data_IF_888576998571
#
_entry.id   IF_888576998571
#
_cell.length_a   1.000
_cell.length_b   1.000
_cell.length_c   1.000
_cell.angle_alpha   90.00
_cell.angle_beta   90.00
_cell.angle_gamma   90.00
#
_symmetry.space_group_name_H-M   'P 1'
#
loop_
_entity.id
_entity.type
_entity.pdbx_description
1 polymer ?
#
# COMPACT_ATOMS: atom_id res chain seq x y z
N UNK A 1 4.94 -8.94 13.36
CA UNK A 1 6.32 -8.89 13.07
C UNK A 1 6.74 -7.46 11.63
N UNK A 2 7.06 -6.70 12.34
CA UNK A 2 6.98 -5.25 11.60
C UNK A 2 7.82 -5.97 10.04
N UNK A 3 7.11 -5.80 8.93
CA UNK A 3 7.74 -5.25 7.88
C UNK A 3 7.96 -4.14 7.11
N UNK A 4 8.57 -3.86 6.14
CA UNK A 4 9.07 -2.25 5.63
C UNK A 4 8.76 -2.46 4.13
N UNK A 5 7.99 -1.86 3.42
CA UNK A 5 7.43 -1.83 2.18
C UNK A 5 8.01 -0.69 1.93
N UNK A 6 8.70 -0.90 0.69
CA UNK A 6 9.31 0.42 -0.48
C UNK A 6 8.22 -0.05 -1.51
N UNK A 7 7.60 1.61 -2.06
CA UNK A 7 6.70 1.73 -3.13
C UNK A 7 6.31 2.81 -3.99
N UNK A 8 5.93 2.99 -4.80
CA UNK A 8 5.02 4.22 -5.17
C UNK A 8 3.63 4.24 -4.92
N UNK A 9 2.63 5.27 -4.42
CA UNK A 9 1.66 5.56 -4.02
C UNK A 9 1.42 5.93 -5.55
N UNK A 10 0.37 5.06 -5.67
CA UNK A 10 -0.67 5.15 -6.96
C UNK A 10 -2.01 5.67 -6.56
N UNK A 11 -2.32 5.42 -5.77
CA UNK A 11 -4.16 6.38 -5.41
C UNK A 11 -3.86 6.55 -3.77
N UNK A 12 -4.67 8.01 -3.73
CA UNK A 12 -4.92 7.62 -2.05
C UNK A 12 -6.50 7.70 -1.68
N UNK A 13 -6.97 7.58 -0.46
CA UNK A 13 -8.83 7.56 -0.56
C UNK A 13 -8.27 8.46 0.90
N UNK A 14 -8.72 9.93 0.86
CA UNK A 14 -8.98 10.20 2.55
C UNK A 14 -10.36 9.57 2.97
N UNK A 15 -10.02 9.84 4.17
CA UNK A 15 -11.11 9.37 4.78
C UNK A 15 -12.41 9.96 4.89
N UNK A 16 -12.70 10.94 4.37
CA UNK A 16 -13.98 11.65 4.16
C UNK A 16 -14.22 11.41 2.82
N UNK A 17 -13.83 10.46 1.64
CA UNK A 17 -14.03 10.22 0.63
C UNK A 17 -14.25 8.17 0.96
N UNK A 18 -14.32 7.75 1.82
CA UNK A 18 -14.75 6.22 1.86
C UNK A 18 -16.09 6.18 1.63
N UNK A 19 -16.88 7.11 2.08
CA UNK A 19 -18.50 6.69 1.25
C UNK A 19 -18.47 6.61 -0.55
N UNK A 20 -17.68 6.77 -0.87
CA UNK A 20 -17.75 7.07 -2.35
C UNK A 20 -16.92 5.63 -2.85
N UNK A 21 -16.64 4.64 -1.80
CA UNK A 21 -15.80 3.42 -1.82
C UNK A 21 -16.46 2.20 -1.25
N UNK A 22 -16.57 1.09 -1.96
CA UNK A 22 -17.79 0.13 -1.58
C UNK A 22 -16.59 -0.96 -1.33
N UNK A 23 -16.19 -0.52 0.64
CA UNK A 23 -14.89 -1.43 0.94
C UNK A 23 -15.64 -2.52 1.24
N UNK A 24 -15.16 -3.48 1.37
CA UNK A 24 -15.63 -5.10 1.86
C UNK A 24 -15.49 -4.97 3.74
N UNK A 25 -15.92 -5.51 4.24
CA UNK A 25 -16.45 -5.18 5.84
C UNK A 25 -15.48 -4.87 6.35
N UNK A 26 -14.77 -5.77 6.38
CA UNK A 26 -13.14 -5.88 6.84
C UNK A 26 -12.46 -4.91 6.80
N UNK A 27 -12.11 -4.46 5.54
CA UNK A 27 -11.24 -3.37 5.35
C UNK A 27 -11.58 -2.29 5.68
N UNK A 28 -13.16 -1.90 5.61
CA UNK A 28 -14.05 -0.47 6.07
C UNK A 28 -13.60 -0.67 7.48
N UNK A 29 -14.00 -1.47 8.66
CA UNK A 29 -13.31 -1.79 9.71
C UNK A 29 -11.78 -0.78 9.93
N UNK A 30 -11.41 -1.80 9.25
CA UNK A 30 -9.32 -1.04 9.69
C UNK A 30 -9.41 0.18 8.86
N UNK A 31 -10.08 0.77 7.58
CA UNK A 31 -10.18 1.96 7.44
C UNK A 31 -10.60 3.15 8.16
N UNK A 32 -11.60 3.23 8.94
CA UNK A 32 -12.50 4.06 9.88
C UNK A 32 -11.82 5.01 9.70
N UNK A 33 -11.98 5.96 9.61
CA UNK A 33 -11.06 7.17 9.83
C UNK A 33 -9.73 7.57 9.61
N UNK A 34 -9.39 6.56 8.37
CA UNK A 34 -7.64 6.46 8.52
C UNK A 34 -7.69 6.46 7.00
N UNK A 35 -6.72 7.17 6.21
CA UNK A 35 -5.94 6.96 4.63
C UNK A 35 -5.73 5.40 4.32
N UNK A 36 -6.26 5.22 3.09
CA UNK A 36 -6.56 4.18 2.69
C UNK A 36 -5.64 4.18 1.25
N UNK A 37 -4.14 3.99 0.99
CA UNK A 37 -2.80 4.44 0.15
C UNK A 37 -2.86 2.83 -0.39
N UNK A 38 -3.24 3.14 -1.90
CA UNK A 38 -2.81 1.93 -2.91
C UNK A 38 -1.64 2.62 -3.32
N UNK A 39 -0.27 1.54 -2.86
CA UNK A 39 0.69 1.54 -3.59
C UNK A 39 1.58 0.40 -3.91
N UNK A 40 2.42 0.39 -5.57
CA UNK A 40 2.91 -0.41 -5.64
C UNK A 40 4.23 -0.77 -5.42
N UNK A 41 4.36 -1.62 -5.13
CA UNK A 41 5.24 -2.34 -4.18
C UNK A 41 6.97 -2.74 -5.23
N UNK A 42 8.02 -1.71 -4.68
CA UNK A 42 9.08 -1.92 -5.44
C UNK A 42 8.80 -0.49 -6.43
N UNK A 43 9.74 0.49 -5.92
CA UNK A 43 9.46 1.87 -6.37
C UNK A 43 10.08 1.63 -8.00
N UNK A 44 10.49 2.67 -8.61
CA UNK A 44 11.03 2.65 -10.45
C UNK A 44 11.83 1.73 -10.23
N UNK A 45 11.42 0.60 -11.48
CA UNK A 45 12.17 -0.66 -11.27
C UNK A 45 13.23 -0.68 -12.36
N UNK A 46 14.57 -0.86 -11.76
CA UNK A 46 15.52 -0.81 -11.94
C UNK A 46 16.04 -2.20 -13.34
N UNK A 47 16.01 -1.64 -14.37
CA UNK A 47 16.39 -2.27 -15.42
C UNK A 47 16.41 -3.65 -15.06
N UNK A 48 16.90 -4.29 -14.17
CA UNK A 48 17.54 -5.68 -13.97
C UNK A 48 16.34 -6.50 -12.91
N UNK A 49 15.95 -6.31 -12.45
CA UNK A 49 14.73 -6.46 -11.71
C UNK A 49 13.23 -6.75 -12.76
N UNK A 50 13.12 -5.71 -13.66
CA UNK A 50 12.44 -6.31 -15.05
C UNK A 50 12.91 -7.39 -15.26
N UNK A 51 13.92 -8.07 -15.39
CA UNK A 51 14.46 -9.13 -16.15
C UNK A 51 14.22 -10.03 -15.09
N UNK A 52 14.54 -9.87 -14.17
CA UNK A 52 14.36 -10.68 -13.04
C UNK A 52 12.81 -11.38 -12.71
N UNK A 53 12.19 -10.29 -12.66
CA UNK A 53 11.09 -9.98 -12.52
C UNK A 53 10.61 -11.29 -13.40
N UNK A 54 10.31 -10.81 -14.60
CA UNK A 54 10.32 -11.60 -15.94
C UNK A 54 10.80 -13.50 -15.80
N UNK A 55 12.01 -13.51 -15.70
CA UNK A 55 12.62 -14.60 -15.19
C UNK A 55 11.47 -15.47 -13.85
N UNK A 56 11.47 -14.17 -12.83
CA UNK A 56 10.73 -15.37 -11.88
C UNK A 56 8.48 -15.24 -12.00
N UNK A 57 8.50 -14.46 -12.80
CA UNK A 57 6.94 -14.50 -13.79
C UNK A 57 5.63 -14.33 -11.86
N UNK A 58 6.50 -13.00 -11.42
CA UNK A 58 5.72 -12.71 -10.12
C UNK A 58 5.89 -11.03 -10.91
N UNK A 59 4.54 -10.89 -10.73
CA UNK A 59 3.52 -9.49 -11.75
C UNK A 59 4.06 -8.62 -10.14
N UNK A 60 4.02 -7.31 -10.65
CA UNK A 60 4.72 -6.64 -9.74
C UNK A 60 3.16 -6.16 -8.58
N UNK A 61 3.40 -6.71 -7.58
CA UNK A 61 2.13 -6.64 -6.45
C UNK A 61 1.83 -5.69 -5.92
N UNK A 62 0.27 -5.42 -6.18
CA UNK A 62 -0.35 -3.63 -5.58
C UNK A 62 -0.56 -4.39 -4.12
N UNK A 63 -0.34 -3.09 -3.34
CA UNK A 63 -0.15 -3.66 -1.66
C UNK A 63 -1.15 -2.50 -1.15
N UNK A 64 -2.02 -2.83 -0.57
CA UNK A 64 -2.84 -1.75 0.35
C UNK A 64 -2.71 -1.22 1.52
N UNK A 65 -2.14 0.05 1.80
CA UNK A 65 -1.90 0.34 3.05
C UNK A 65 -2.32 1.49 4.06
N UNK A 66 -3.12 1.11 5.15
CA UNK A 66 -3.67 1.85 5.94
C UNK A 66 -3.01 2.77 6.91
N UNK A 67 -3.15 3.97 6.74
CA UNK A 67 -2.43 4.53 7.85
C UNK A 67 -3.49 6.28 8.06
N UNK A 68 -2.79 6.81 9.65
CA UNK A 68 -3.15 7.66 9.94
C UNK A 68 -2.86 9.10 9.36
N UNK A 69 -2.11 8.46 8.56
CA UNK A 69 -1.59 10.07 7.92
C UNK A 69 -1.46 10.13 6.78
N UNK A 70 -1.55 10.91 5.37
CA UNK A 70 -1.48 11.51 4.43
C UNK A 70 -0.16 10.78 3.64
N UNK A 71 -0.41 10.04 2.53
CA UNK A 71 0.63 10.05 1.63
C UNK A 71 0.27 10.85 0.07
N UNK A 72 1.07 10.87 -0.82
CA UNK A 72 0.96 11.69 -1.89
C UNK A 72 1.05 11.22 -2.96
N UNK A 73 -0.25 11.22 -3.59
CA UNK A 73 -0.05 10.34 -5.14
C UNK A 73 1.73 10.43 -5.67
N UNK A 74 1.54 9.41 -6.63
CA UNK A 74 3.12 9.76 -7.69
C UNK A 74 3.87 9.95 -6.36
N UNK A 75 4.14 9.97 -5.10
CA UNK A 75 5.15 10.04 -4.35
C UNK A 75 5.96 8.25 -3.97
N UNK A 76 6.89 8.40 -4.16
CA UNK A 76 7.76 7.39 -3.73
C UNK A 76 7.89 7.14 -2.01
N UNK A 77 7.55 6.16 -0.97
CA UNK A 77 7.21 6.19 0.34
C UNK A 77 7.87 4.88 0.67
N UNK A 78 8.77 4.89 2.38
CA UNK A 78 8.82 4.16 3.00
C UNK A 78 8.16 3.93 3.77
N UNK A 79 7.70 2.44 4.40
CA UNK A 79 6.60 2.25 5.42
C UNK A 79 7.07 1.09 6.12
N UNK A 80 6.97 1.51 7.70
CA UNK A 80 6.80 0.27 8.25
C UNK A 80 5.50 0.31 8.49
N UNK A 81 5.12 -1.11 8.35
CA UNK A 81 3.67 -1.76 8.56
C UNK A 81 3.41 -3.50 9.02
N UNK A 82 2.38 -3.72 9.58
CA UNK A 82 1.94 -4.49 9.85
C UNK A 82 0.58 -5.33 9.27
N UNK A 83 0.76 -6.99 9.45
CA UNK A 83 -0.30 -7.65 8.63
C UNK A 83 -1.65 -7.54 9.48
N UNK A 84 -2.18 -7.15 8.67
CA UNK A 84 -4.25 -6.84 9.11
C UNK A 84 -4.96 -8.32 8.92
N UNK A 85 -4.47 -9.14 8.59
CA UNK A 85 -4.90 -10.58 7.96
C UNK A 85 -5.59 -10.41 7.14
N UNK A 86 -5.54 -9.54 6.13
CA UNK A 86 -6.14 -9.09 4.73
C UNK A 86 -5.09 -9.20 3.80
N UNK A 87 -4.99 -10.40 3.18
CA UNK A 87 -3.97 -10.64 1.95
C UNK A 87 -3.81 -8.92 1.11
N UNK A 88 -2.50 -8.73 0.83
CA UNK A 88 -2.14 -7.10 0.56
C UNK A 88 -2.64 -6.15 1.21
N UNK A 89 -3.22 -6.18 2.75
CA UNK A 89 -3.46 -4.74 3.15
C UNK A 89 -2.66 -4.85 4.72
N UNK A 90 -1.73 -3.76 4.57
CA UNK A 90 -1.05 -3.70 6.13
C UNK A 90 -1.60 -2.44 6.58
N UNK A 91 -1.21 -2.46 7.98
CA UNK A 91 -1.38 -1.11 8.63
C UNK A 91 0.03 -0.46 8.62
N UNK A 92 -0.09 0.54 8.43
CA UNK A 92 1.37 1.22 8.62
C UNK A 92 1.44 1.95 9.91
N UNK A 93 2.74 1.29 11.09
CA UNK A 93 3.03 2.08 11.75
C UNK A 93 3.73 2.98 11.88
N UNK A 94 4.68 3.20 10.68
CA UNK A 94 5.37 4.41 10.62
C UNK A 94 5.80 4.90 8.99
N UNK A 95 5.91 5.67 8.61
CA UNK A 95 6.44 6.63 7.68
C UNK A 95 7.66 6.69 7.80
N UNK A 96 8.78 6.69 6.64
CA UNK A 96 10.14 6.59 6.73
C UNK A 96 10.63 7.69 5.58
#
# INVERSE_FOLDING_TARGET
MDETIAGEVIHVVEPAEHEDYDFEPKMASLADSRYVIVCRKGGKPSWLERIAAFLRRQPIEPVTLVADSAAEEGAEIMAVVEETGISGVYDVTEFR
#
